data_IF_153010684473
#
_entry.id   IF_153010684473
#
_cell.length_a   1.000
_cell.length_b   1.000
_cell.length_c   1.000
_cell.angle_alpha   90.00
_cell.angle_beta   90.00
_cell.angle_gamma   90.00
#
_symmetry.space_group_name_H-M   'P 1'
#
loop_
_entity.id
_entity.type
_entity.pdbx_description
1 polymer ?
#
# COMPACT_ATOMS: atom_id res chain seq x y z
N UNK A 1 13.20 0.96 6.18
CA UNK A 1 12.14 -0.34 6.01
C UNK A 1 12.73 -2.07 5.35
N UNK A 2 13.80 -2.48 6.16
CA UNK A 2 13.82 -4.07 6.21
C UNK A 2 12.28 -4.77 6.33
N UNK A 3 12.22 -5.65 5.55
CA UNK A 3 11.05 -6.39 5.89
C UNK A 3 9.93 -5.38 5.82
N UNK A 4 9.46 -4.78 4.88
CA UNK A 4 8.06 -3.78 4.68
C UNK A 4 7.74 -4.26 3.55
N UNK A 5 6.45 -4.40 3.33
CA UNK A 5 6.06 -4.56 1.51
C UNK A 5 5.88 -3.36 1.02
N UNK A 6 6.55 -3.69 -0.11
CA UNK A 6 6.22 -2.38 -0.79
C UNK A 6 5.18 -2.35 -1.69
N UNK A 7 4.79 -0.78 -2.42
CA UNK A 7 3.41 -0.81 -2.70
C UNK A 7 3.00 -1.74 -3.63
N UNK A 8 3.75 -2.02 -4.29
CA UNK A 8 3.44 -3.13 -5.10
C UNK A 8 3.00 -4.43 -4.93
N UNK A 9 3.90 -5.05 -4.29
CA UNK A 9 3.54 -6.59 -3.27
C UNK A 9 2.36 -5.82 -2.47
N UNK A 10 1.91 -4.99 -1.34
CA UNK A 10 0.80 -4.81 -1.09
C UNK A 10 -0.45 -4.96 -2.38
N UNK A 11 -0.29 -4.18 -3.27
CA UNK A 11 -1.26 -4.33 -4.18
C UNK A 11 -1.82 -5.29 -4.69
N UNK A 12 -0.67 -6.51 -4.94
CA UNK A 12 -0.90 -7.99 -5.58
C UNK A 12 -0.84 -8.87 -4.85
N UNK A 13 -0.98 -8.52 -3.25
CA UNK A 13 -1.70 -9.73 -1.78
C UNK A 13 -3.00 -9.51 -1.62
N UNK A 14 -3.33 -8.16 -1.93
CA UNK A 14 -4.55 -7.32 -1.56
C UNK A 14 -5.47 -7.54 -2.84
N UNK A 15 -4.98 -7.30 -4.06
CA UNK A 15 -5.66 -7.37 -5.04
C UNK A 15 -6.49 -6.32 -5.68
N UNK A 16 -5.93 -5.24 -5.49
CA UNK A 16 -6.78 -3.89 -5.50
C UNK A 16 -7.05 -3.63 -6.81
N UNK A 17 -5.98 -4.25 -8.01
CA UNK A 17 -6.04 -4.33 -9.10
C UNK A 17 -7.23 -4.71 -9.54
N UNK A 18 -8.58 -5.74 -8.50
CA UNK A 18 -9.96 -6.01 -8.93
C UNK A 18 -10.50 -4.71 -8.59
N UNK A 19 -10.38 -3.94 -7.85
CA UNK A 19 -11.27 -3.01 -7.28
C UNK A 19 -11.51 -1.77 -8.66
N UNK A 20 -12.97 -1.84 -9.29
CA UNK A 20 -13.01 -1.58 -10.57
C UNK A 20 -14.11 -0.18 -10.34
N UNK A 21 -14.83 -0.46 -9.12
CA UNK A 21 -15.66 0.71 -8.87
C UNK A 21 -15.26 1.95 -7.74
N UNK A 22 -14.16 1.92 -7.62
CA UNK A 22 -14.16 3.10 -6.58
C UNK A 22 -12.40 3.15 -7.38
N UNK A 23 -11.77 4.72 -6.95
CA UNK A 23 -10.28 4.82 -7.24
C UNK A 23 -9.97 4.67 -5.96
N UNK A 24 -8.64 4.42 -6.10
CA UNK A 24 -7.77 3.47 -4.90
C UNK A 24 -6.51 4.09 -5.29
N UNK A 25 -5.55 3.99 -3.99
CA UNK A 25 -4.50 4.56 -3.86
C UNK A 25 -3.65 4.04 -2.90
N UNK A 26 -2.19 3.46 -2.93
CA UNK A 26 -1.44 2.71 -2.00
C UNK A 26 -0.31 4.22 -1.33
N UNK A 27 -0.29 4.70 -0.42
CA UNK A 27 0.72 5.57 0.27
C UNK A 27 1.62 4.95 1.08
N UNK A 28 2.73 5.32 1.57
CA UNK A 28 3.93 4.64 2.16
C UNK A 28 3.44 5.64 3.16
N UNK A 29 3.31 5.17 4.49
CA UNK A 29 3.81 5.75 5.93
C UNK A 29 4.32 5.00 7.24
N UNK A 30 4.79 5.84 7.87
CA UNK A 30 5.34 5.15 9.20
C UNK A 30 4.81 5.82 10.46
N UNK A 31 4.36 4.87 11.34
CA UNK A 31 3.46 5.04 12.35
C UNK A 31 4.25 6.09 13.54
N UNK A 32 5.53 5.26 13.29
CA UNK A 32 6.87 5.91 14.36
C UNK A 32 7.49 7.28 14.37
N UNK A 33 7.19 7.61 12.25
CA UNK A 33 8.03 9.00 12.47
C UNK A 33 6.90 10.31 12.28
N UNK A 34 5.62 9.45 11.96
CA UNK A 34 4.55 10.88 11.67
C UNK A 34 4.64 10.47 10.44
N UNK A 35 5.55 9.90 9.33
CA UNK A 35 5.63 10.11 7.52
C UNK A 35 4.64 9.44 7.08
N UNK A 36 3.77 10.28 5.47
CA UNK A 36 3.03 9.74 5.58
C UNK A 36 2.59 10.91 4.53
#
# INVERSE_FOLDING_TARGET
>A
MKDSMTAAEISQCLTLSSITGHSWHVQACCALTGEG
#
